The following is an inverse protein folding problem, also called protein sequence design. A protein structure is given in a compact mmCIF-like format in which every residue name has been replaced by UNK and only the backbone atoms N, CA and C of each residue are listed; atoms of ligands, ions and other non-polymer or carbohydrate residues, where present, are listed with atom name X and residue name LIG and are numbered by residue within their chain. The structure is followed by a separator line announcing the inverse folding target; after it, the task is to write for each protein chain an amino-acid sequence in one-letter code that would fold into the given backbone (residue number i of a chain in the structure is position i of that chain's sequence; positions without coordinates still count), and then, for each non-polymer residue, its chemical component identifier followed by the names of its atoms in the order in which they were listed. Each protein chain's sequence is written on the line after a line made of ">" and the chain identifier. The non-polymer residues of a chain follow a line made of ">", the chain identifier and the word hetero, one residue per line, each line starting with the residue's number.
data_IF_848994245237
#
_entry.id   IF_848994245237
#
_cell.length_a   1.000
_cell.length_b   1.000
_cell.length_c   1.000
_cell.angle_alpha   90.00
_cell.angle_beta   90.00
_cell.angle_gamma   90.00
#
_symmetry.space_group_name_H-M   'P 1'
#
loop_
_entity.id
_entity.type
_entity.pdbx_description
1 polymer ?
#
# COMPACT_ATOMS: atom_id res chain seq x y z
N UNK A 1 -9.09 -2.28 -31.07
CA UNK A 1 -10.01 -2.14 -29.86
C UNK A 1 -9.67 -1.04 -29.13
N UNK A 2 -11.36 -0.60 -29.42
CA UNK A 2 -11.42 1.17 -28.52
C UNK A 2 -10.82 0.54 -26.90
N UNK A 3 -9.99 1.83 -26.47
CA UNK A 3 -9.64 1.82 -25.37
C UNK A 3 -10.50 1.99 -24.24
N UNK A 4 -10.55 1.07 -23.64
CA UNK A 4 -11.86 1.48 -22.54
C UNK A 4 -11.31 2.94 -21.77
N UNK A 5 -12.21 3.57 -21.70
CA UNK A 5 -12.22 4.92 -21.16
C UNK A 5 -12.67 5.05 -19.64
N UNK A 6 -11.74 5.68 -19.04
CA UNK A 6 -12.12 5.72 -17.87
C UNK A 6 -11.49 4.51 -16.63
N UNK A 7 -11.77 5.17 -15.53
CA UNK A 7 -11.25 4.00 -14.28
C UNK A 7 -12.09 2.45 -13.93
N UNK A 8 -11.28 1.39 -14.14
CA UNK A 8 -11.85 0.27 -13.56
C UNK A 8 -11.43 -0.58 -12.74
N UNK A 9 -12.22 -0.74 -11.06
CA UNK A 9 -11.32 -0.95 -10.48
C UNK A 9 -11.11 -2.51 -10.45
N UNK A 10 -10.24 -3.13 -9.94
CA UNK A 10 -9.78 -4.94 -10.49
C UNK A 10 -9.75 -5.12 -9.15
N UNK A 11 -8.70 -4.48 -7.95
CA UNK A 11 -9.05 -5.16 -6.63
C UNK A 11 -8.70 -4.20 -5.70
N UNK A 12 -9.37 -4.01 -4.71
CA UNK A 12 -9.00 -3.01 -3.54
C UNK A 12 -8.78 -3.35 -1.97
N UNK A 13 -8.08 -2.94 -1.41
CA UNK A 13 -7.40 -3.44 0.26
C UNK A 13 -7.94 -2.58 0.96
N UNK A 14 -9.37 -2.89 1.73
CA UNK A 14 -10.29 -2.25 2.59
C UNK A 14 -9.69 -2.09 3.78
N UNK A 15 -8.31 -3.41 4.30
CA UNK A 15 -8.00 -3.83 5.46
C UNK A 15 -7.11 -2.76 5.65
N UNK A 16 -6.49 -1.96 4.39
CA UNK A 16 -5.09 -1.07 4.57
C UNK A 16 -5.85 -0.18 4.95
N UNK A 17 -7.07 0.54 4.40
CA UNK A 17 -8.01 1.63 5.01
C UNK A 17 -8.18 1.72 6.10
N UNK A 18 -8.33 0.42 6.69
CA UNK A 18 -8.58 0.37 8.39
C UNK A 18 -7.39 -0.10 9.28
N UNK A 19 -6.42 -0.79 9.05
CA UNK A 19 -5.58 -0.98 9.62
C UNK A 19 -4.52 0.40 10.04
N UNK A 20 -4.41 0.93 8.62
CA UNK A 20 -3.32 2.10 8.42
C UNK A 20 -4.18 3.57 8.35
N UNK A 21 -3.25 4.24 9.07
CA UNK A 21 -3.59 5.66 9.28
C UNK A 21 -2.87 6.69 7.52
N UNK A 22 -3.46 6.74 6.70
CA UNK A 22 -3.06 7.32 5.15
C UNK A 22 -2.80 8.84 5.28
N UNK A 23 -1.57 9.09 5.29
CA UNK A 23 -0.85 10.69 4.93
C UNK A 23 -0.74 11.21 3.76
N UNK A 24 -0.71 10.28 2.74
CA UNK A 24 -0.68 10.86 1.04
C UNK A 24 -0.77 9.52 0.00
N UNK A 25 -1.42 9.37 -0.63
CA UNK A 25 -1.21 8.91 -2.13
C UNK A 25 -1.12 8.91 -3.21
N UNK A 26 -0.56 7.89 -4.27
CA UNK A 26 0.37 8.39 -5.16
C UNK A 26 -0.34 7.17 -6.58
N UNK A 27 -0.62 7.88 -7.67
CA UNK A 27 -0.80 6.75 -8.69
C UNK A 27 0.46 6.59 -9.15
N UNK A 28 0.47 4.95 -9.44
CA UNK A 28 1.79 4.25 -9.94
C UNK A 28 1.32 3.45 -11.13
N UNK A 29 2.29 3.42 -12.30
CA UNK A 29 2.09 2.07 -13.21
C UNK A 29 2.82 1.16 -12.69
N UNK A 30 2.21 -0.22 -12.86
CA UNK A 30 3.41 -1.19 -12.91
C UNK A 30 3.23 -2.19 -13.58
N UNK A 31 4.72 -2.65 -13.75
CA UNK A 31 5.38 -3.75 -15.07
C UNK A 31 4.92 -5.04 -14.58
N UNK A 32 4.06 -5.54 -15.35
CA UNK A 32 3.92 -6.74 -15.95
C UNK A 32 4.09 -7.55 -16.96
N UNK A 33 3.62 -8.75 -17.16
CA UNK A 33 4.00 -9.88 -17.97
C UNK A 33 2.56 -10.01 -17.96
N UNK A 34 1.89 -10.53 -19.49
CA UNK A 34 0.85 -10.56 -20.52
C UNK A 34 0.15 -11.39 -19.51
N UNK A 35 0.74 -12.58 -19.01
CA UNK A 35 -0.40 -13.44 -18.67
C UNK A 35 -0.88 -13.09 -16.94
N UNK A 36 -0.30 -12.08 -16.55
CA UNK A 36 -0.49 -11.17 -15.35
C UNK A 36 -1.58 -10.02 -15.75
N UNK A 37 -1.41 -9.13 -16.96
CA UNK A 37 -2.42 -8.68 -17.40
C UNK A 37 -4.04 -9.19 -17.74
N UNK A 38 -3.74 -10.51 -17.73
CA UNK A 38 -5.09 -11.17 -18.42
C UNK A 38 -5.34 -11.80 -17.12
N UNK A 39 -4.41 -12.43 -16.22
CA UNK A 39 -5.37 -12.40 -14.66
C UNK A 39 -6.30 -10.86 -14.37
N UNK A 40 -5.46 -9.92 -14.33
CA UNK A 40 -6.25 -8.59 -13.73
C UNK A 40 -7.30 -8.62 -14.44
N UNK A 41 -7.40 -8.76 -15.90
CA UNK A 41 -8.59 -8.43 -16.87
C UNK A 41 -9.59 -9.56 -16.23
N UNK A 42 -9.04 -10.87 -15.82
CA UNK A 42 -10.37 -11.81 -15.18
C UNK A 42 -10.81 -11.71 -14.03
N UNK A 43 -10.22 -10.40 -13.54
CA UNK A 43 -10.56 -9.63 -11.83
C UNK A 43 -9.66 -10.87 -10.87
N UNK A 44 -8.57 -11.31 -11.26
CA UNK A 44 -7.62 -12.01 -10.33
C UNK A 44 -6.76 -11.13 -9.93
N UNK A 45 -6.81 -10.75 -8.43
CA UNK A 45 -6.12 -10.23 -7.94
C UNK A 45 -6.10 -9.75 -6.40
N UNK A 46 -5.27 -9.84 -4.96
CA UNK A 46 -5.50 -9.79 -3.74
C UNK A 46 -4.21 -8.64 -3.49
N UNK A 47 -4.44 -7.70 -2.87
CA UNK A 47 -3.95 -6.58 -2.38
C UNK A 47 -3.62 -6.76 -0.74
N UNK A 48 -4.41 -7.51 -0.45
CA UNK A 48 -4.29 -7.56 1.51
C UNK A 48 -2.95 -7.88 2.16
N UNK A 49 -2.13 -8.37 1.65
CA UNK A 49 -0.67 -8.49 2.25
C UNK A 49 0.28 -7.51 1.63
N UNK A 50 -0.34 -7.18 0.37
CA UNK A 50 0.94 -6.55 -0.21
C UNK A 50 1.41 -5.36 0.08
N UNK A 51 2.79 -4.45 0.21
CA UNK A 51 3.37 -3.68 0.65
C UNK A 51 4.11 -3.21 -0.90
N UNK A 52 5.17 -1.87 -0.44
CA UNK A 52 6.08 -1.39 -1.31
C UNK A 52 7.33 -0.77 -0.47
N UNK A 53 8.62 -0.82 -1.11
CA UNK A 53 9.52 -0.01 -0.61
C UNK A 53 10.36 0.57 -1.85
N UNK A 54 11.00 1.67 -1.60
CA UNK A 54 11.85 1.99 -2.53
C UNK A 54 13.04 1.27 -2.20
N UNK A 55 14.17 0.83 -3.22
CA UNK A 55 15.27 0.05 -3.43
C UNK A 55 15.93 0.27 -4.44
N UNK A 56 17.72 1.37 -4.34
CA UNK A 56 18.18 1.48 -5.51
C UNK A 56 17.53 2.92 -6.09
N UNK A 57 16.50 4.02 -5.82
CA UNK A 57 15.78 4.92 -6.48
C UNK A 57 14.95 3.93 -7.64
N UNK A 58 14.27 3.18 -7.16
CA UNK A 58 12.99 2.09 -7.92
C UNK A 58 12.09 1.96 -7.09
N UNK A 59 11.04 1.75 -6.79
CA UNK A 59 9.93 1.07 -6.14
C UNK A 59 9.47 -0.08 -6.07
N UNK A 60 9.38 -1.04 -5.30
CA UNK A 60 8.83 -2.53 -5.63
C UNK A 60 7.68 -2.56 -5.10
N UNK A 61 6.96 -3.30 -5.59
CA UNK A 61 5.53 -3.70 -5.28
C UNK A 61 5.81 -5.10 -4.33
N UNK A 62 5.56 -5.58 -3.18
CA UNK A 62 6.34 -6.87 -3.02
C UNK A 62 4.69 -7.88 -1.94
N UNK A 63 4.66 -8.85 -2.42
CA UNK A 63 3.70 -9.86 -1.39
C UNK A 63 2.12 -9.58 -2.20
N UNK A 64 2.10 -8.58 -3.57
CA UNK A 64 0.38 -8.86 -4.32
C UNK A 64 0.41 -9.92 -4.58
N UNK A 65 -0.42 -10.64 -4.60
CA UNK A 65 -1.06 -11.67 -5.48
C UNK A 65 -1.75 -11.57 -6.56
N UNK A 66 -0.77 -12.01 -8.06
CA UNK A 66 -1.52 -12.05 -9.28
C UNK A 66 -1.38 -13.31 -9.83
N UNK A 67 -2.49 -14.22 -9.86
CA UNK A 67 -1.90 -15.43 -10.56
C UNK A 67 -1.51 -15.30 -11.69
N UNK A 68 -0.99 -16.19 -12.72
CA UNK A 68 -0.15 -16.35 -13.97
C UNK A 68 -1.04 -17.31 -14.26
N UNK A 69 -1.42 -17.39 -15.70
CA UNK A 69 -2.17 -18.47 -16.49
C UNK A 69 -1.25 -19.09 -17.42
N UNK A 70 -1.14 -20.23 -17.31
CA UNK A 70 -0.45 -20.91 -18.01
C UNK A 70 -0.65 -22.48 -18.28
N UNK A 71 -0.60 -22.14 -19.54
CA UNK A 71 -1.58 -24.02 -20.37
C UNK A 71 -2.84 -24.23 -20.38
N UNK A 72 -3.34 -23.50 -19.90
CA UNK A 72 -4.81 -23.53 -19.15
C UNK A 72 -5.42 -23.46 -18.03
N UNK A 73 -4.12 -23.84 -17.16
CA UNK A 73 -4.52 -23.56 -15.27
C UNK A 73 -3.78 -22.55 -15.04
N UNK A 74 -4.28 -22.10 -13.63
CA UNK A 74 -3.82 -20.90 -13.33
C UNK A 74 -2.66 -21.62 -12.38
N UNK A 75 -1.62 -20.97 -12.09
CA UNK A 75 -0.26 -20.82 -11.08
C UNK A 75 -0.11 -20.04 -10.18
N UNK A 76 0.28 -20.41 -9.11
CA UNK A 76 0.79 -19.56 -8.17
C UNK A 76 2.02 -19.61 -7.86
N UNK A 77 2.95 -20.07 -9.18
CA UNK A 77 4.25 -20.54 -8.85
C UNK A 77 4.70 -18.95 -9.10
N UNK A 78 4.89 -18.10 -9.31
CA UNK A 78 5.12 -16.60 -9.31
C UNK A 78 4.12 -15.65 -8.76
N UNK A 79 3.43 -16.19 -8.46
CA UNK A 79 1.98 -15.35 -8.44
C UNK A 79 2.22 -13.93 -7.32
N UNK A 80 3.37 -13.99 -6.32
CA UNK A 80 3.87 -12.80 -5.35
C UNK A 80 4.97 -12.43 -5.44
N UNK A 81 5.52 -12.62 -6.95
CA UNK A 81 6.58 -11.66 -7.18
C UNK A 81 6.36 -10.30 -7.27
N UNK A 82 7.79 -10.18 -6.81
CA UNK A 82 8.27 -8.22 -6.83
C UNK A 82 7.79 -8.02 -8.07
N UNK A 83 7.09 -6.67 -7.92
CA UNK A 83 7.05 -5.96 -9.45
C UNK A 83 7.12 -4.79 -9.48
N UNK A 84 7.77 -4.12 -10.20
CA UNK A 84 8.43 -3.02 -10.02
C UNK A 84 7.04 -1.84 -10.15
N UNK A 85 7.11 -0.43 -9.87
CA UNK A 85 6.10 0.52 -10.14
C UNK A 85 7.00 1.59 -10.65
N UNK A 86 6.04 2.05 -11.59
CA UNK A 86 6.42 3.50 -12.41
C UNK A 86 5.57 4.83 -11.94
N UNK A 87 6.76 5.83 -11.38
CA UNK A 87 6.26 6.58 -10.92
C UNK A 87 7.31 7.86 -11.11
N UNK A 88 7.36 8.96 -10.76
CA UNK A 88 7.61 10.39 -11.75
C UNK A 88 9.09 10.15 -10.14
N UNK A 89 10.26 10.67 -10.93
CA UNK A 89 11.31 11.02 -10.21
C UNK A 89 11.12 12.00 -8.92
N UNK A 90 10.52 12.72 -8.80
CA UNK A 90 10.19 13.65 -8.05
C UNK A 90 9.33 12.69 -6.79
N UNK A 91 8.45 12.03 -7.30
CA UNK A 91 7.49 11.44 -6.13
C UNK A 91 8.40 10.53 -5.49
N UNK A 92 9.34 9.95 -6.21
CA UNK A 92 10.10 8.56 -5.77
C UNK A 92 11.27 9.14 -4.83
N UNK A 93 12.18 10.14 -5.22
CA UNK A 93 12.86 10.57 -3.85
C UNK A 93 11.72 11.78 -2.64
N UNK A 94 10.67 11.85 -2.79
CA UNK A 94 9.56 12.45 -1.73
C UNK A 94 9.62 10.95 -1.05
N UNK A 95 9.32 10.31 -1.69
CA UNK A 95 8.93 8.44 -0.80
C UNK A 95 10.05 8.12 -0.51
N UNK A 96 10.93 8.30 -0.91
CA UNK A 96 12.74 7.45 -0.11
C UNK A 96 12.56 8.02 1.45
N UNK A 97 12.70 9.77 1.01
CA UNK A 97 12.68 10.13 2.65
C UNK A 97 11.77 9.94 3.54
N UNK A 98 10.29 10.10 2.87
CA UNK A 98 9.31 10.00 3.97
C UNK A 98 9.52 8.48 4.62
N UNK A 99 9.70 7.30 3.79
CA UNK A 99 9.49 6.17 4.19
C UNK A 99 10.91 5.74 5.09
N UNK A 100 11.70 6.64 5.20
CA UNK A 100 13.26 6.22 6.26
C UNK A 100 12.69 6.74 7.57
N UNK A 101 11.78 7.33 7.86
CA UNK A 101 11.27 7.58 9.16
C UNK A 101 10.34 6.68 9.74
N UNK A 102 10.68 6.27 10.76
CA UNK A 102 9.97 5.07 12.00
C UNK A 102 8.94 4.89 11.66
N UNK A 103 8.16 3.82 11.50
CA UNK A 103 6.64 3.93 11.47
C UNK A 103 5.54 3.81 10.27
N UNK A 104 6.64 4.49 8.77
CA UNK A 104 5.85 5.01 7.66
C UNK A 104 6.01 3.70 6.87
N UNK A 105 5.28 3.49 6.09
CA UNK A 105 5.47 2.29 4.99
C UNK A 105 4.62 2.76 3.88
N UNK A 106 4.95 1.74 2.73
CA UNK A 106 3.58 1.93 1.54
C UNK A 106 2.99 0.97 1.63
N UNK A 107 1.66 0.90 1.09
CA UNK A 107 0.97 -0.28 1.34
C UNK A 107 0.21 0.47 -0.27
N UNK A 108 -0.50 -0.90 -0.98
CA UNK A 108 -1.55 -0.32 -2.52
C UNK A 108 -3.11 -0.42 -1.66
N UNK A 109 -3.46 0.50 -2.15
CA UNK A 109 -5.04 0.71 -1.67
C UNK A 109 -5.57 0.16 -2.57
N UNK A 110 -5.58 -0.02 -4.20
CA UNK A 110 -6.29 -0.14 -4.99
C UNK A 110 -5.31 -0.96 -6.49
N UNK A 111 -5.58 -1.71 -6.99
CA UNK A 111 -5.77 -1.72 -8.13
C UNK A 111 -6.75 -1.52 -9.15
N UNK A 112 -6.33 -1.20 -10.52
CA UNK A 112 -7.17 -0.35 -11.62
C UNK A 112 -6.17 -0.66 -12.97
N UNK A 113 -7.19 -0.38 -14.10
CA UNK A 113 -7.34 -0.04 -15.48
C UNK A 113 -7.54 1.65 -15.44
N UNK A 114 -6.86 2.13 -16.02
CA UNK A 114 -7.01 3.69 -16.12
C UNK A 114 -6.69 3.81 -17.23
N UNK A 115 -7.38 3.88 -18.50
CA UNK A 115 -7.30 4.29 -19.77
C UNK A 115 -6.71 2.80 -20.91
N UNK A 116 -6.70 1.66 -20.40
CA UNK A 116 -6.32 0.53 -20.66
C UNK A 116 -4.59 0.75 -19.98
N UNK A 117 -4.16 1.29 -18.96
CA UNK A 117 -3.12 0.97 -18.39
C UNK A 117 -3.60 0.51 -16.85
N UNK A 118 -2.80 -0.72 -16.42
CA UNK A 118 -2.90 -0.97 -15.00
C UNK A 118 -1.73 -0.02 -14.39
N UNK A 119 -2.76 0.12 -13.20
CA UNK A 119 -2.30 1.21 -11.73
C UNK A 119 -2.57 0.92 -10.96
N UNK A 120 -1.67 1.19 -9.76
CA UNK A 120 -1.79 1.20 -8.32
C UNK A 120 -1.73 2.13 -7.57
N UNK A 121 -3.15 2.36 -7.07
CA UNK A 121 -3.34 3.46 -5.92
C UNK A 121 -2.27 3.27 -4.54
N UNK A 122 -0.95 4.01 -4.23
CA UNK A 122 -0.47 3.44 -3.45
C UNK A 122 -0.23 4.71 -2.43
N UNK A 123 -0.26 4.41 -1.18
CA UNK A 123 -0.72 5.05 -0.08
C UNK A 123 0.36 4.79 0.57
N UNK A 124 0.99 6.48 1.53
CA UNK A 124 1.99 6.28 2.48
C UNK A 124 1.55 6.28 3.62
N UNK A 125 1.62 5.42 4.61
CA UNK A 125 0.64 4.85 5.48
C UNK A 125 1.50 4.89 6.91
N UNK A 126 0.89 4.97 7.99
CA UNK A 126 1.26 4.44 9.44
C UNK A 126 0.49 4.02 9.83
N UNK A 127 0.89 2.67 10.83
CA UNK A 127 0.43 1.85 11.44
C UNK A 127 -0.43 2.35 12.77
N UNK A 128 -2.28 2.42 13.12
CA UNK A 128 -2.91 2.78 13.18
C UNK A 128 -2.67 2.37 15.04
N UNK A 129 -2.38 0.69 15.51
CA UNK A 129 -1.79 0.42 16.65
C UNK A 129 -0.44 1.11 17.30
N UNK A 130 0.22 1.51 16.50
CA UNK A 130 1.68 2.40 17.15
C UNK A 130 1.19 3.63 17.67
N UNK A 131 0.30 4.08 16.37
CA UNK A 131 -0.65 5.55 16.89
C UNK A 131 -0.96 5.55 18.16
N UNK A 132 -2.01 5.17 18.11
CA UNK A 132 -3.05 4.81 19.16
C UNK A 132 -2.50 4.31 20.57
N UNK A 133 -1.48 3.19 20.25
CA UNK A 133 -0.64 3.30 21.36
C UNK A 133 0.10 4.18 22.23
N UNK A 134 0.73 5.38 20.96
CA UNK A 134 1.34 6.61 21.67
C UNK A 134 0.53 7.14 22.50
N UNK A 135 -0.46 7.55 21.81
CA UNK A 135 -1.66 8.66 22.59
C UNK A 135 -2.14 7.64 23.37
N UNK A 136 -2.29 6.58 23.80
CA UNK A 136 -2.92 5.85 24.95
C UNK A 136 -1.81 6.43 26.43
N UNK A 137 -0.74 5.83 25.91
CA UNK A 137 0.53 6.13 26.85
C UNK A 137 1.18 7.39 27.21
N UNK A 138 0.41 8.72 26.46
CA UNK A 138 0.31 9.63 26.21
C UNK A 138 -0.79 10.57 27.53
N UNK A 139 -1.65 9.73 27.54
CA UNK A 139 -2.93 9.94 28.10
C UNK A 139 -3.23 9.34 29.40
N UNK A 140 -2.55 8.18 29.65
CA UNK A 140 -1.91 7.58 30.73
C UNK A 140 -0.91 8.62 31.64
N UNK A 141 0.39 8.71 31.22
CA UNK A 141 1.25 9.89 32.11
C UNK A 141 0.28 10.88 32.28
N UNK A 142 -0.36 12.20 31.26
CA UNK A 142 -0.75 12.76 31.68
C UNK A 142 -1.88 12.56 33.20
N UNK A 143 -2.85 11.42 33.04
CA UNK A 143 -3.28 11.06 34.20
C UNK A 143 -2.76 11.07 35.67
N UNK A 144 -1.58 10.29 35.37
CA UNK A 144 -0.76 10.09 36.65
C UNK A 144 -0.09 11.71 37.44
N UNK A 145 0.26 12.03 36.51
CA UNK A 145 0.44 13.73 36.52
C UNK A 145 -0.49 14.49 36.77
N UNK A 146 -1.65 14.29 37.03
CA UNK A 146 -2.91 15.15 37.46
C UNK A 146 -3.50 14.48 38.87
N UNK A 147 -3.02 13.34 39.04
CA UNK A 147 -3.01 12.64 40.30
C UNK A 147 -2.08 12.87 41.53
N UNK A 148 -0.89 13.22 41.36
CA UNK A 148 0.41 13.62 41.71
C UNK A 148 0.26 15.13 42.23
N UNK A 149 -0.19 15.38 41.44
CA UNK A 149 -1.19 17.05 41.90
C UNK A 149 -1.99 17.36 42.66
N UNK A 150 -2.99 16.57 42.36
CA UNK A 150 -4.47 16.26 43.74
C UNK A 150 -3.53 15.57 45.09
N UNK A 151 -2.56 15.12 44.99
CA UNK A 151 -2.48 14.50 46.45
C UNK A 151 -1.39 15.56 46.88
N UNK A 152 -0.53 16.40 46.41
CA UNK A 152 0.04 17.50 46.84
C UNK A 152 -0.61 18.35 47.57
N UNK A 153 -1.78 18.52 47.26
CA UNK A 153 -2.80 19.25 47.82
C UNK A 153 -3.43 18.81 49.05
N UNK A 154 -3.24 17.81 49.17
CA UNK A 154 -3.53 17.46 50.41
C UNK A 154 -3.06 17.82 51.86
#
# INVERSE_FOLDING_TARGET
>A
VPREKGRKVIAQNRRARHDYHIDDTYEAGIVLTGTEVKSLRAGRASLVEGFAHVKRGEVWLENVHIPEYRHGTWTNHSARRPRKLLLHRDEIAKLMTKTSEPGRTLVPLSLYFSEGNAKVELALARGKRQYDKRRDIAEREAQRDIERALRRRR
#
